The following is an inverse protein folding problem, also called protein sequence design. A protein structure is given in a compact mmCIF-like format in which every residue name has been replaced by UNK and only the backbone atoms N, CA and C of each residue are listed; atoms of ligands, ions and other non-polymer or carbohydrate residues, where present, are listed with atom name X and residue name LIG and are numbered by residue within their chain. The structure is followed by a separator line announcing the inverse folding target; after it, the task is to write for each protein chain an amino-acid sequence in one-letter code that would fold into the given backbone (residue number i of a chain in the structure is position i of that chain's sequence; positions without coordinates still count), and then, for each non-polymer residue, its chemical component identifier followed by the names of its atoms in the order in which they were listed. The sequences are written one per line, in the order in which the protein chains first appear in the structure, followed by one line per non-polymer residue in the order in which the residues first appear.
data_IF_382272958444
#
_entry.id   IF_382272958444
#
_cell.length_a   1.000
_cell.length_b   1.000
_cell.length_c   1.000
_cell.angle_alpha   90.00
_cell.angle_beta   90.00
_cell.angle_gamma   90.00
#
_symmetry.space_group_name_H-M   'P 1'
#
loop_
_entity.id
_entity.type
_entity.pdbx_description
1 polymer ?
#
# COMPACT_ATOMS: atom_id res chain seq x y z
N UNK A 1 -21.54 30.94 -40.72
CA UNK A 1 -20.47 30.13 -41.09
C UNK A 1 -19.36 29.86 -40.21
N UNK A 2 -18.60 31.39 -39.34
CA UNK A 2 -17.74 31.15 -38.70
C UNK A 2 -17.94 31.04 -37.08
N UNK A 3 -19.44 31.01 -36.86
CA UNK A 3 -19.85 30.43 -35.53
C UNK A 3 -20.01 28.80 -35.64
N UNK A 4 -20.23 28.32 -36.41
CA UNK A 4 -20.33 27.22 -36.99
C UNK A 4 -18.65 26.25 -36.83
N UNK A 5 -17.79 27.19 -37.88
CA UNK A 5 -16.27 26.75 -37.20
C UNK A 5 -16.08 26.44 -36.16
N UNK A 6 -16.44 27.42 -34.85
CA UNK A 6 -15.84 27.42 -33.66
C UNK A 6 -16.87 26.31 -32.89
N UNK A 7 -17.91 26.20 -33.54
CA UNK A 7 -18.45 24.74 -32.37
C UNK A 7 -18.71 23.76 -32.97
N UNK A 8 -17.88 23.23 -34.41
CA UNK A 8 -17.19 22.11 -34.51
C UNK A 8 -15.58 22.21 -33.87
N UNK A 9 -14.81 23.14 -33.51
CA UNK A 9 -13.52 22.68 -33.40
C UNK A 9 -13.45 22.75 -31.79
N UNK A 10 -15.03 23.53 -30.93
CA UNK A 10 -15.03 23.11 -29.66
C UNK A 10 -15.04 22.06 -29.71
N UNK A 11 -15.90 20.97 -30.24
CA UNK A 11 -16.68 19.68 -30.16
C UNK A 11 -15.49 18.83 -30.19
N UNK A 12 -14.61 18.95 -31.26
CA UNK A 12 -13.24 18.11 -31.53
C UNK A 12 -12.29 18.52 -30.22
N UNK A 13 -12.43 19.65 -29.67
CA UNK A 13 -11.33 19.79 -28.97
C UNK A 13 -11.84 19.33 -27.34
N UNK A 14 -13.08 19.18 -27.47
CA UNK A 14 -13.52 18.73 -26.21
C UNK A 14 -13.40 17.61 -26.07
N UNK A 15 -13.81 16.21 -27.42
CA UNK A 15 -13.55 14.92 -27.60
C UNK A 15 -11.85 14.58 -27.26
N UNK A 16 -11.28 15.17 -27.90
CA UNK A 16 -9.40 14.81 -27.42
C UNK A 16 -9.47 15.47 -26.41
N UNK A 17 -10.06 16.10 -25.56
CA UNK A 17 -9.45 16.55 -24.27
C UNK A 17 -10.26 15.62 -23.22
N UNK A 18 -11.32 14.66 -23.42
CA UNK A 18 -11.79 13.57 -22.94
C UNK A 18 -10.66 12.20 -22.91
N UNK A 19 -10.12 11.91 -24.18
CA UNK A 19 -9.18 11.53 -24.37
C UNK A 19 -8.06 11.78 -23.80
N UNK A 20 -7.45 12.84 -23.74
CA UNK A 20 -6.07 13.24 -23.21
C UNK A 20 -5.87 13.10 -21.71
N UNK A 21 -7.23 13.94 -20.87
CA UNK A 21 -7.35 13.95 -19.43
C UNK A 21 -7.23 12.79 -18.67
N UNK A 22 -6.60 12.47 -17.56
CA UNK A 22 -6.61 11.38 -17.12
C UNK A 22 -7.84 11.81 -15.77
N UNK A 23 -8.86 10.22 -16.51
CA UNK A 23 -9.75 10.31 -15.23
C UNK A 23 -9.51 9.23 -14.27
N UNK A 24 -10.02 10.05 -12.61
CA UNK A 24 -9.52 9.00 -11.61
C UNK A 24 -10.59 9.60 -11.21
N UNK A 25 -11.42 8.24 -10.12
CA UNK A 25 -12.64 8.93 -9.63
C UNK A 25 -11.95 10.04 -7.96
N UNK A 26 -10.70 9.31 -7.84
CA UNK A 26 -10.20 10.06 -6.78
C UNK A 26 -8.69 10.78 -7.15
N UNK A 27 -8.28 11.64 -7.32
CA UNK A 27 -7.39 12.47 -7.78
C UNK A 27 -6.09 11.95 -6.82
N UNK A 28 -5.00 11.68 -6.90
CA UNK A 28 -3.73 11.60 -6.06
C UNK A 28 -3.59 12.94 -5.34
N UNK A 29 -3.56 13.45 -3.82
CA UNK A 29 -2.97 14.38 -3.85
C UNK A 29 -2.14 14.68 -3.42
N UNK A 30 -1.47 15.49 -3.29
CA UNK A 30 0.30 15.33 -2.25
C UNK A 30 0.09 16.04 -1.06
N UNK A 31 -0.61 15.49 -0.66
CA UNK A 31 -0.32 16.04 0.94
C UNK A 31 0.70 15.87 1.77
N UNK A 32 2.09 15.55 1.46
CA UNK A 32 3.29 15.82 1.98
C UNK A 32 3.39 14.67 2.80
N UNK A 33 2.55 13.59 2.74
CA UNK A 33 2.19 12.40 3.80
C UNK A 33 2.46 11.24 3.17
N UNK A 34 2.90 10.31 3.59
CA UNK A 34 3.08 8.68 3.24
C UNK A 34 2.58 7.83 4.23
N UNK A 35 2.34 6.90 4.04
CA UNK A 35 1.95 5.72 5.26
C UNK A 35 2.81 4.59 4.50
N UNK A 36 3.79 3.73 5.30
CA UNK A 36 4.23 2.63 5.12
C UNK A 36 3.99 1.30 5.89
N UNK A 37 3.25 0.50 5.48
CA UNK A 37 2.65 -0.76 6.24
C UNK A 37 3.88 -1.46 5.82
N UNK A 38 3.94 -2.77 7.22
CA UNK A 38 5.29 -3.30 7.23
C UNK A 38 4.59 -4.52 7.76
N UNK A 39 5.15 -5.40 7.00
CA UNK A 39 5.06 -7.30 7.95
C UNK A 39 6.21 -8.20 7.74
N UNK A 40 6.52 -9.04 8.75
CA UNK A 40 7.20 -10.05 8.54
C UNK A 40 6.16 -11.24 8.94
N UNK A 41 7.19 -12.29 8.67
CA UNK A 41 6.61 -14.05 8.61
C UNK A 41 5.68 -13.80 9.78
N UNK A 42 4.66 -14.62 9.54
CA UNK A 42 3.81 -15.01 10.66
C UNK A 42 4.78 -15.70 11.17
N UNK A 43 4.47 -15.72 13.01
CA UNK A 43 5.09 -16.43 14.17
C UNK A 43 6.17 -15.72 14.24
N UNK A 44 7.03 -14.31 13.60
CA UNK A 44 8.33 -13.97 14.06
C UNK A 44 7.43 -13.09 15.44
N UNK A 45 9.01 -13.09 15.56
CA UNK A 45 8.67 -12.46 17.50
C UNK A 45 8.44 -11.09 17.50
N UNK A 46 8.16 -10.39 18.55
CA UNK A 46 8.51 -8.74 18.61
C UNK A 46 9.79 -8.33 18.13
N UNK A 47 10.67 -8.91 18.92
CA UNK A 47 12.31 -8.32 18.77
C UNK A 47 12.87 -7.93 17.22
N UNK A 48 12.18 -9.29 16.26
CA UNK A 48 12.62 -9.66 15.22
C UNK A 48 11.60 -8.75 14.46
N UNK A 49 10.78 -8.08 14.61
CA UNK A 49 10.10 -7.34 13.58
C UNK A 49 10.33 -5.77 14.15
N UNK A 50 11.03 -5.27 15.35
CA UNK A 50 11.68 -4.17 15.64
C UNK A 50 12.59 -3.85 14.80
N UNK A 51 13.60 -5.36 14.95
CA UNK A 51 14.78 -5.55 14.18
C UNK A 51 14.81 -4.58 12.55
N UNK A 52 13.99 -5.37 12.43
CA UNK A 52 14.06 -4.82 10.16
C UNK A 52 12.99 -3.56 10.73
N UNK A 53 12.33 -2.97 11.46
CA UNK A 53 11.64 -1.90 11.05
C UNK A 53 12.86 -0.85 11.91
N UNK A 54 13.47 -1.07 12.57
CA UNK A 54 14.89 -0.28 12.63
C UNK A 54 15.49 -0.46 11.16
N UNK A 55 15.95 -1.38 10.48
CA UNK A 55 16.88 -1.52 9.43
C UNK A 55 15.91 -0.25 8.42
N UNK A 56 14.66 -0.62 7.92
CA UNK A 56 13.40 0.44 7.18
C UNK A 56 13.71 1.91 7.50
N UNK A 57 13.97 1.79 9.10
CA UNK A 57 13.85 3.27 9.20
C UNK A 57 15.26 3.84 9.06
N UNK A 58 16.55 3.20 9.10
CA UNK A 58 17.85 4.18 8.23
C UNK A 58 17.55 4.31 7.07
N UNK A 59 16.75 3.38 6.20
CA UNK A 59 16.83 3.78 4.87
C UNK A 59 15.98 5.12 4.61
N UNK A 60 14.72 5.34 5.38
CA UNK A 60 13.75 6.33 5.49
C UNK A 60 14.83 7.91 6.28
N UNK A 61 15.46 7.49 6.78
CA UNK A 61 16.18 8.94 7.57
C UNK A 61 17.13 9.11 6.51
N UNK A 62 18.08 8.50 5.76
CA UNK A 62 18.52 8.86 4.60
C UNK A 62 17.78 9.46 3.63
N UNK A 63 16.72 9.41 3.41
CA UNK A 63 15.88 10.20 2.09
C UNK A 63 15.87 11.50 2.26
N UNK A 64 16.35 12.37 1.39
CA UNK A 64 16.45 13.65 1.06
C UNK A 64 14.69 14.26 1.19
N UNK A 65 13.58 13.54 0.56
CA UNK A 65 12.55 14.18 0.43
C UNK A 65 11.61 14.11 2.09
N UNK A 66 12.09 13.28 2.84
CA UNK A 66 11.82 13.19 4.00
C UNK A 66 12.24 14.06 5.03
N UNK A 67 10.68 14.96 5.95
CA UNK A 67 11.21 15.58 7.35
C UNK A 67 11.47 14.77 8.28
N UNK A 68 10.30 13.78 8.44
CA UNK A 68 10.16 13.27 10.19
C UNK A 68 9.54 11.64 9.08
N UNK A 69 9.59 10.68 10.56
CA UNK A 69 8.49 9.76 10.12
C UNK A 69 8.66 9.27 12.11
N UNK A 70 7.52 8.86 12.38
CA UNK A 70 6.88 8.10 13.25
C UNK A 70 7.05 6.35 13.25
N UNK A 71 7.61 5.65 14.07
CA UNK A 71 7.52 4.08 13.68
C UNK A 71 6.70 3.20 14.47
N UNK A 72 5.93 2.59 13.85
CA UNK A 72 4.90 1.66 15.38
C UNK A 72 5.56 0.57 14.74
N UNK A 73 5.64 -0.30 15.81
CA UNK A 73 5.70 -2.10 15.72
C UNK A 73 5.07 -2.91 16.49
N UNK A 74 4.03 -3.38 16.33
CA UNK A 74 2.42 -4.38 16.99
C UNK A 74 1.61 -3.35 16.73
N UNK A 75 0.76 -4.24 16.65
CA UNK A 75 -0.85 -3.59 16.56
C UNK A 75 -1.76 -4.36 17.57
N UNK A 76 -2.93 -4.18 17.63
CA UNK A 76 -3.49 -4.62 18.78
C UNK A 76 -3.94 -6.45 18.60
N UNK A 77 -3.83 -6.63 17.26
CA UNK A 77 -3.88 -7.72 17.29
C UNK A 77 -3.37 -8.93 16.41
N UNK A 78 -2.03 -8.30 15.60
CA UNK A 78 -0.49 -8.77 15.01
C UNK A 78 0.59 -8.05 15.77
N UNK A 79 1.83 -9.28 15.84
CA UNK A 79 3.19 -8.81 16.75
C UNK A 79 4.10 -8.29 15.00
N UNK A 80 3.96 -9.28 14.15
CA UNK A 80 4.05 -8.76 12.85
C UNK A 80 3.97 -8.19 11.89
N UNK A 81 3.22 -7.23 12.20
CA UNK A 81 2.59 -5.84 11.21
C UNK A 81 3.42 -4.62 12.52
N UNK A 82 3.88 -3.44 11.41
CA UNK A 82 4.31 -2.08 11.53
C UNK A 82 3.69 -1.39 11.18
N UNK A 83 3.65 0.09 11.14
CA UNK A 83 3.70 1.16 10.49
C UNK A 83 4.74 2.28 10.31
N UNK A 84 5.05 2.61 9.18
CA UNK A 84 5.08 4.23 9.09
C UNK A 84 4.56 5.48 8.59
N UNK A 85 4.69 6.66 9.71
CA UNK A 85 4.11 7.78 9.14
C UNK A 85 5.01 8.64 8.90
N UNK A 86 5.25 8.63 7.38
CA UNK A 86 6.22 9.73 6.99
C UNK A 86 5.59 11.10 6.22
N UNK A 87 6.14 12.09 7.33
CA UNK A 87 5.95 13.26 6.97
C UNK A 87 7.27 13.84 5.53
N UNK A 88 7.02 14.17 4.56
CA UNK A 88 7.67 14.60 3.19
C UNK A 88 8.08 16.14 3.65
N UNK A 89 9.07 16.62 3.25
CA UNK A 89 9.78 17.70 3.28
C UNK A 89 8.70 19.08 2.59
N UNK A 90 8.57 20.53 2.57
CA UNK A 90 7.17 20.88 2.31
C UNK A 90 7.63 21.09 0.72
N UNK A 91 6.21 20.92 -0.34
CA UNK A 91 6.46 20.85 -1.36
C UNK A 91 7.69 21.78 -2.50
N UNK A 92 7.76 23.16 -1.89
CA UNK A 92 9.03 23.96 -2.03
C UNK A 92 10.28 24.22 -1.90
N UNK A 93 10.31 22.84 -1.29
CA UNK A 93 11.91 22.23 -0.73
C UNK A 93 12.10 20.50 -1.71
N UNK A 94 11.54 20.40 -2.11
CA UNK A 94 11.30 19.21 -2.52
C UNK A 94 10.69 18.53 -4.22
N UNK A 95 11.55 18.50 -5.50
CA UNK A 95 11.43 18.53 -6.59
C UNK A 95 10.06 17.18 -7.06
N UNK A 96 10.41 16.22 -5.87
CA UNK A 96 9.68 15.38 -6.13
C UNK A 96 7.97 15.18 -5.63
N UNK A 97 6.83 14.39 -6.47
CA UNK A 97 5.48 14.39 -5.94
C UNK A 97 5.39 13.04 -4.43
N UNK A 98 4.36 13.22 -3.88
CA UNK A 98 4.46 11.86 -2.88
C UNK A 98 4.16 10.37 -3.98
N UNK A 99 3.72 10.51 -4.99
CA UNK A 99 3.64 9.49 -5.65
C UNK A 99 4.95 9.00 -6.08
N UNK A 100 6.13 9.87 -6.20
CA UNK A 100 7.26 9.99 -6.85
C UNK A 100 8.42 9.22 -6.00
N UNK A 101 7.87 10.20 -4.75
CA UNK A 101 8.41 9.49 -3.48
C UNK A 101 8.81 8.01 -3.29
N UNK A 102 7.19 7.81 -2.91
CA UNK A 102 6.59 5.92 -2.98
C UNK A 102 7.65 5.26 -3.77
N UNK A 103 7.74 5.98 -5.54
CA UNK A 103 8.03 5.02 -6.30
C UNK A 103 9.27 4.83 -6.00
N UNK A 104 10.04 5.87 -5.85
CA UNK A 104 11.52 5.45 -5.40
C UNK A 104 11.91 4.91 -4.09
N UNK A 105 10.96 5.28 -2.84
CA UNK A 105 11.53 4.02 -1.80
C UNK A 105 11.04 2.99 -1.51
N UNK A 106 10.09 2.64 -2.57
CA UNK A 106 10.15 0.88 -2.94
C UNK A 106 10.63 0.18 -3.37
N UNK A 107 12.15 0.20 -4.21
CA UNK A 107 12.86 -0.70 -4.78
C UNK A 107 14.04 -0.64 -3.39
N UNK A 108 13.74 0.26 -2.73
CA UNK A 108 15.13 0.62 -1.78
C UNK A 108 14.44 -0.17 -0.31
N UNK A 109 13.19 -0.11 -0.16
CA UNK A 109 12.24 -1.03 1.13
C UNK A 109 13.02 -2.08 0.93
N UNK A 110 12.14 -2.72 -0.44
CA UNK A 110 12.48 -3.97 -0.81
C UNK A 110 13.32 -4.75 -0.92
N UNK A 111 14.76 -4.31 -0.27
CA UNK A 111 16.06 -4.77 -0.58
C UNK A 111 16.36 -5.15 0.99
N UNK A 112 15.74 -4.85 1.78
CA UNK A 112 15.35 -5.44 3.52
C UNK A 112 15.05 -6.86 3.49
N UNK A 113 15.83 -8.22 3.52
CA UNK A 113 15.07 -9.32 3.21
C UNK A 113 14.51 -9.89 5.06
N UNK A 114 13.41 -10.56 4.87
CA UNK A 114 12.61 -10.85 6.03
C UNK A 114 11.19 -9.97 6.34
N UNK A 115 11.23 -8.66 5.69
CA UNK A 115 9.68 -7.65 6.07
C UNK A 115 9.40 -7.38 4.50
N UNK A 116 8.32 -6.86 5.01
CA UNK A 116 7.55 -6.42 3.38
C UNK A 116 7.21 -5.22 3.43
N UNK A 117 7.41 -4.36 2.68
CA UNK A 117 6.95 -3.31 3.23
C UNK A 117 6.43 -2.09 1.67
N UNK A 118 5.05 -1.95 2.63
CA UNK A 118 3.91 -1.28 1.31
C UNK A 118 3.44 0.22 1.50
N UNK A 119 4.36 1.17 0.57
CA UNK A 119 4.55 2.40 1.21
C UNK A 119 3.44 2.74 0.01
N UNK A 120 2.70 3.99 0.61
CA UNK A 120 1.41 4.53 -0.31
C UNK A 120 1.51 5.94 -0.12
N UNK A 121 1.25 6.77 -0.67
CA UNK A 121 0.28 7.54 -0.20
C UNK A 121 -1.20 8.33 0.08
N UNK A 122 -1.36 9.09 1.09
CA UNK A 122 -2.21 9.02 1.77
C UNK A 122 -3.37 9.89 1.17
N UNK A 123 -4.47 9.44 0.99
CA UNK A 123 -5.55 10.37 0.26
C UNK A 123 -6.14 11.52 1.09
N UNK A 124 -6.69 12.05 0.48
CA UNK A 124 -7.37 13.19 1.52
C UNK A 124 -8.65 12.65 2.21
N UNK A 125 -9.42 11.82 1.24
CA UNK A 125 -10.71 11.40 1.41
C UNK A 125 -9.86 9.59 1.65
N UNK A 126 -10.49 9.21 2.57
CA UNK A 126 -10.73 7.57 2.41
C UNK A 126 -12.11 6.76 2.48
N UNK A 127 -12.18 6.25 1.40
CA UNK A 127 -13.68 5.58 1.32
C UNK A 127 -13.40 4.21 1.27
N UNK A 128 -13.81 3.83 2.33
CA UNK A 128 -14.21 2.79 2.61
C UNK A 128 -14.33 2.53 4.53
N UNK A 129 -14.45 1.66 5.24
CA UNK A 129 -14.37 1.71 6.68
C UNK A 129 -13.38 0.66 7.44
N UNK A 130 -12.45 0.69 6.34
CA UNK A 130 -11.44 -0.38 6.92
C UNK A 130 -9.72 0.14 6.44
N UNK A 131 -9.02 0.37 7.58
CA UNK A 131 -7.33 0.65 6.87
C UNK A 131 -6.87 -0.60 6.33
N UNK A 132 -6.35 -0.25 4.76
CA UNK A 132 -6.01 -1.14 4.16
C UNK A 132 -4.27 -1.15 3.84
N UNK A 133 -3.63 -2.28 3.29
CA UNK A 133 -2.09 -1.75 3.07
C UNK A 133 -2.14 -1.78 1.61
N UNK A 134 -3.13 -1.61 0.69
CA UNK A 134 -3.33 -1.15 -0.61
C UNK A 134 -4.72 -0.49 -0.28
N UNK A 135 -4.21 0.35 -1.84
CA UNK A 135 -5.53 1.69 -2.18
C UNK A 135 -7.20 1.00 -2.78
N UNK A 136 -6.64 -0.45 -3.00
CA UNK A 136 -8.01 -1.12 -3.72
C UNK A 136 -8.56 -2.47 -2.28
N UNK A 137 -9.50 -2.87 -2.03
CA UNK A 137 -9.65 -3.71 -1.83
C UNK A 137 -10.37 -4.98 -2.27
N UNK A 138 -10.47 -5.74 -2.11
CA UNK A 138 -11.55 -6.97 -2.86
C UNK A 138 -11.76 -7.96 -1.59
N UNK A 139 -13.19 -8.39 -1.50
CA UNK A 139 -13.52 -9.26 -0.31
C UNK A 139 -14.23 -10.89 -1.03
N UNK A 140 -14.14 -11.70 -0.38
CA UNK A 140 -13.79 -13.02 -0.65
C UNK A 140 -14.67 -13.26 0.11
N UNK A 141 -16.29 -13.73 0.15
CA UNK A 141 -16.67 -14.37 1.14
C UNK A 141 -17.61 -16.26 0.25
N UNK A 142 -17.36 -16.88 1.61
CA UNK A 142 -17.81 -18.21 1.19
C UNK A 142 -18.69 -18.90 2.50
N UNK A 143 -19.29 -19.53 2.65
CA UNK A 143 -19.49 -21.05 3.43
C UNK A 143 -18.80 -21.45 3.76
N UNK A 144 -17.99 -22.07 3.24
CA UNK A 144 -16.89 -23.53 3.33
C UNK A 144 -15.54 -22.71 3.68
N UNK A 145 -14.81 -22.68 4.90
CA UNK A 145 -14.04 -22.40 5.48
C UNK A 145 -12.80 -22.51 4.45
N UNK A 146 -12.42 -24.03 4.61
CA UNK A 146 -11.67 -24.76 3.70
C UNK A 146 -11.63 -24.46 2.15
N UNK A 147 -12.98 -24.03 1.50
CA UNK A 147 -12.78 -23.67 0.55
C UNK A 147 -12.38 -22.25 0.04
N UNK A 148 -12.49 -21.63 0.70
CA UNK A 148 -12.52 -19.78 1.03
C UNK A 148 -10.79 -19.96 0.92
N UNK A 149 -10.21 -20.74 1.76
CA UNK A 149 -8.70 -20.42 1.98
C UNK A 149 -8.14 -20.60 1.19
N UNK A 150 -8.43 -22.21 0.39
CA UNK A 150 -7.60 -22.51 -0.61
C UNK A 150 -8.06 -22.12 -2.06
N UNK A 151 -9.25 -21.19 -1.89
CA UNK A 151 -9.44 -20.09 -3.04
C UNK A 151 -8.86 -18.67 -3.21
N UNK A 152 -8.77 -18.23 -2.03
CA UNK A 152 -8.44 -17.18 -1.76
C UNK A 152 -6.96 -17.06 -2.01
N UNK A 153 -5.97 -18.10 -1.33
CA UNK A 153 -4.87 -18.12 -1.66
C UNK A 153 -4.36 -18.20 -3.41
N UNK A 154 -5.22 -19.15 -3.93
CA UNK A 154 -5.11 -19.35 -5.49
C UNK A 154 -5.54 -18.36 -6.47
N UNK A 155 -6.15 -16.91 -6.01
CA UNK A 155 -6.68 -16.04 -6.22
C UNK A 155 -5.58 -14.83 -6.20
N UNK A 156 -5.32 -14.72 -4.53
CA UNK A 156 -3.86 -14.19 -4.70
C UNK A 156 -2.87 -13.99 -5.41
N UNK A 157 -2.41 -15.36 -5.87
CA UNK A 157 -1.26 -15.55 -6.78
C UNK A 157 -1.36 -15.79 -8.00
N UNK A 158 -2.62 -15.73 -8.57
CA UNK A 158 -3.34 -15.23 -9.81
C UNK A 158 -3.20 -13.53 -10.07
N UNK A 159 -3.23 -12.87 -9.10
CA UNK A 159 -3.18 -11.66 -8.86
C UNK A 159 -2.22 -10.88 -8.56
N UNK A 160 -1.28 -11.61 -8.25
CA UNK A 160 0.30 -11.31 -8.55
C UNK A 160 0.97 -11.37 -9.53
N UNK A 161 0.60 -12.04 -10.71
CA UNK A 161 0.77 -12.22 -11.83
C UNK A 161 0.69 -11.42 -12.94
N UNK A 162 -0.26 -10.47 -12.40
CA UNK A 162 -0.55 -9.02 -13.46
C UNK A 162 0.08 -8.42 -13.33
N UNK A 163 0.66 -7.76 -14.01
CA UNK A 163 1.51 -6.81 -14.50
C UNK A 163 0.92 -5.27 -13.72
N UNK A 164 -0.11 -4.99 -14.04
CA UNK A 164 -1.02 -3.66 -13.90
C UNK A 164 -1.36 -3.95 -12.13
N UNK A 165 -0.91 -4.76 -11.68
CA UNK A 165 -1.08 -4.96 -9.96
C UNK A 165 0.23 -4.52 -8.99
N UNK A 166 0.23 -4.13 -8.46
CA UNK A 166 1.20 -3.33 -7.43
C UNK A 166 1.25 -4.03 -6.01
N UNK A 167 1.48 -4.78 -5.40
CA UNK A 167 1.49 -5.04 -3.72
C UNK A 167 0.49 -5.12 -3.46
N UNK A 168 0.17 -6.66 -3.86
CA UNK A 168 -1.02 -7.64 -4.14
C UNK A 168 -0.46 -8.14 -2.84
N UNK A 169 -2.02 -8.20 -1.79
CA UNK A 169 -1.47 -8.88 -0.37
C UNK A 169 -2.88 -9.25 0.00
N UNK A 170 -2.90 -10.26 1.46
CA UNK A 170 -4.18 -10.48 1.59
C UNK A 170 -4.35 -10.62 3.36
N UNK A 171 -5.26 -10.55 3.92
CA UNK A 171 -5.62 -10.76 5.03
C UNK A 171 -5.25 -11.91 5.51
N UNK A 172 -5.18 -12.85 4.81
CA UNK A 172 -5.36 -13.80 5.61
C UNK A 172 -4.29 -14.63 5.84
N UNK A 173 -4.37 -15.16 7.02
CA UNK A 173 -3.39 -15.58 8.34
C UNK A 173 -3.87 -16.85 9.00
N UNK A 174 -3.63 -17.59 7.87
CA UNK A 174 -3.82 -19.22 8.55
C UNK A 174 -2.67 -20.47 9.01
N UNK A 175 -1.15 -19.73 9.23
CA UNK A 175 0.05 -20.29 9.29
C UNK A 175 0.63 -20.25 11.15
N UNK A 176 -0.19 -19.65 12.01
CA UNK A 176 0.34 -19.34 13.51
C UNK A 176 0.79 -21.02 13.43
N UNK A 177 1.87 -21.14 14.09
CA UNK A 177 2.28 -22.35 15.06
C UNK A 177 1.29 -22.22 16.29
N UNK A 178 0.05 -23.73 17.04
CA UNK A 178 -0.48 -24.27 17.36
C UNK A 178 0.05 -25.32 18.27
N UNK A 179 0.12 -24.89 19.84
CA UNK A 179 0.41 -25.83 20.25
C UNK A 179 -0.98 -26.32 20.86
N UNK A 180 -1.30 -27.68 20.77
CA UNK A 180 -2.42 -28.37 20.77
C UNK A 180 -1.62 -29.42 22.51
N UNK A 181 -2.24 -29.18 23.73
CA UNK A 181 -1.77 -29.95 24.63
C UNK A 181 -3.23 -30.99 24.99
N UNK A 182 -2.68 -32.36 24.72
CA UNK A 182 -3.99 -33.52 25.16
C UNK A 182 -3.59 -33.79 26.35
N UNK A 183 -3.94 -33.77 27.35
CA UNK A 183 -4.17 -33.65 29.03
C UNK A 183 -4.94 -35.53 29.13
N UNK A 184 -4.03 -36.78 29.30
CA UNK A 184 -4.22 -37.93 29.32
C UNK A 184 -4.94 -38.04 30.78
N UNK A 185 -6.12 -38.02 31.35
CA UNK A 185 -6.75 -38.73 33.12
C UNK A 185 -6.68 -39.96 33.09
#
# INVERSE_FOLDING_TARGET
RATLAVTLLTILLTVWLFKVVPMGFLPSEDTGRINIDTETAQGSSFEDMKRHQEELARILAEDPNIDGFMSSVGGIRNVNNGMFFVRLKPRSQRKLTADQVVQRLRPKLARVPGIKAYPKNVPSIQIGGMSSKSLYQFTLQGQDTAELYRTAAAFEARLRDLPELQDVTSDLQISNPQIKVAINR
#
